data_IF_378668418749
#
_entry.id   IF_378668418749
#
_cell.length_a   1.000
_cell.length_b   1.000
_cell.length_c   1.000
_cell.angle_alpha   90.00
_cell.angle_beta   90.00
_cell.angle_gamma   90.00
#
_symmetry.space_group_name_H-M   'P 1'
#
loop_
_entity.id
_entity.type
_entity.pdbx_description
1 polymer ?
#
# COMPACT_ATOMS: atom_id res chain seq x y z
N UNK A 1 -10.35 -18.58 7.89
CA UNK A 1 -11.15 -18.45 6.64
C UNK A 1 -10.79 -19.70 5.66
N UNK A 2 -11.91 -20.09 5.44
CA UNK A 2 -11.78 -21.47 4.88
C UNK A 2 -12.59 -21.16 3.16
N UNK A 3 -11.86 -21.46 2.35
CA UNK A 3 -12.59 -20.86 0.47
C UNK A 3 -13.62 -22.15 0.52
N UNK A 4 -15.06 -21.96 0.32
CA UNK A 4 -15.76 -22.67 -0.17
C UNK A 4 -16.00 -22.62 -1.63
N UNK A 5 -15.67 -23.85 -2.39
CA UNK A 5 -16.71 -24.17 -3.69
C UNK A 5 -18.42 -23.95 -3.84
N UNK A 6 -18.89 -23.61 -5.14
CA UNK A 6 -20.13 -23.60 -5.44
C UNK A 6 -21.19 -24.88 -4.81
N UNK A 7 -20.43 -26.18 -4.73
CA UNK A 7 -20.73 -27.18 -3.83
C UNK A 7 -20.58 -27.21 -2.83
N UNK A 8 -20.54 -25.97 -2.20
CA UNK A 8 -20.65 -26.30 -0.51
C UNK A 8 -19.02 -27.15 -0.17
N UNK A 9 -18.31 -27.52 -0.80
CA UNK A 9 -16.94 -28.21 -0.41
C UNK A 9 -16.41 -27.02 0.09
N UNK A 10 -15.45 -27.23 1.17
CA UNK A 10 -14.01 -26.87 1.78
C UNK A 10 -13.01 -27.00 1.08
N UNK A 11 -12.61 -25.85 0.24
CA UNK A 11 -10.53 -26.14 0.44
C UNK A 11 -9.88 -25.41 1.24
N UNK A 12 -8.93 -26.65 1.35
CA UNK A 12 -7.58 -26.85 2.30
C UNK A 12 -6.75 -25.53 1.91
N UNK A 13 -6.27 -25.22 2.99
CA UNK A 13 -5.25 -25.08 2.72
C UNK A 13 -4.13 -25.42 2.33
N UNK A 14 -3.30 -24.76 2.08
CA UNK A 14 -1.82 -26.23 1.68
C UNK A 14 -0.78 -25.34 1.82
N UNK A 15 -0.57 -24.29 1.95
CA UNK A 15 1.18 -23.80 1.97
C UNK A 15 0.66 -22.21 1.44
N UNK A 16 1.77 -21.26 1.65
CA UNK A 16 2.04 -19.86 1.50
C UNK A 16 3.28 -19.68 0.57
N UNK A 17 3.10 -19.12 -0.43
CA UNK A 17 4.60 -19.09 -1.41
C UNK A 17 5.29 -18.05 -1.01
N UNK A 18 6.53 -18.03 -1.18
CA UNK A 18 7.15 -16.94 -0.90
C UNK A 18 6.90 -15.66 -1.38
N UNK A 19 6.28 -15.28 -2.46
CA UNK A 19 5.49 -14.37 -2.75
C UNK A 19 4.64 -13.63 -1.74
N UNK A 20 3.95 -14.84 -0.87
CA UNK A 20 3.17 -14.12 -0.25
C UNK A 20 2.00 -14.55 -0.68
N UNK A 21 1.22 -15.64 -1.61
CA UNK A 21 0.00 -16.21 -1.65
C UNK A 21 0.24 -17.61 -0.53
N UNK A 22 -1.43 -17.67 -0.17
CA UNK A 22 -1.88 -18.65 0.33
C UNK A 22 -2.45 -19.72 -0.69
N UNK A 23 -1.83 -20.74 -0.95
CA UNK A 23 -2.70 -21.92 -1.62
C UNK A 23 -3.74 -22.86 -0.55
N UNK A 24 -4.82 -22.50 -1.59
CA UNK A 24 -6.23 -23.33 -1.19
C UNK A 24 -6.20 -24.87 -2.20
N UNK A 25 -6.56 -26.07 -1.75
CA UNK A 25 -6.11 -27.04 -3.15
C UNK A 25 -7.86 -27.56 -2.67
N UNK A 26 -8.66 -27.67 -3.35
CA UNK A 26 -9.80 -28.92 -3.52
C UNK A 26 -9.47 -30.49 -3.43
N UNK A 27 -9.70 -31.20 -3.07
CA UNK A 27 -9.61 -32.71 -3.11
C UNK A 27 -9.95 -33.89 -4.71
N UNK A 28 -9.39 -33.80 -5.29
CA UNK A 28 -9.25 -34.56 -6.82
C UNK A 28 -10.63 -35.24 -6.61
N UNK A 29 -10.53 -36.18 -5.84
CA UNK A 29 -11.19 -37.69 -5.75
C UNK A 29 -12.42 -36.96 -5.61
N UNK A 30 -13.06 -35.88 -5.01
CA UNK A 30 -13.94 -35.14 -4.41
C UNK A 30 -14.55 -35.06 -6.10
N UNK A 31 -13.52 -33.56 -6.41
CA UNK A 31 -14.11 -33.12 -7.41
C UNK A 31 -14.20 -33.88 -9.30
N UNK A 32 -13.68 -34.95 -9.46
CA UNK A 32 -13.90 -36.05 -10.06
C UNK A 32 -15.01 -36.32 -10.51
N UNK A 33 -16.14 -36.31 -9.68
CA UNK A 33 -17.07 -36.91 -9.70
C UNK A 33 -18.28 -35.43 -9.21
N UNK A 34 -17.72 -34.35 -9.81
CA UNK A 34 -18.89 -33.07 -9.42
C UNK A 34 -18.98 -32.94 -10.85
N UNK A 35 -20.30 -32.50 -10.70
CA UNK A 35 -21.63 -32.25 -12.05
C UNK A 35 -20.76 -30.90 -12.52
N UNK A 36 -20.04 -30.16 -11.57
CA UNK A 36 -19.56 -28.53 -12.03
C UNK A 36 -18.20 -28.54 -12.71
N UNK A 37 -17.91 -29.91 -13.03
CA UNK A 37 -16.50 -30.18 -13.33
C UNK A 37 -15.66 -29.14 -14.46
N UNK A 38 -16.32 -28.98 -15.42
CA UNK A 38 -16.08 -28.91 -16.71
C UNK A 38 -16.13 -27.36 -16.10
N UNK A 39 -16.98 -26.42 -15.50
CA UNK A 39 -16.77 -25.12 -15.37
C UNK A 39 -15.92 -24.79 -14.43
N UNK A 40 -15.35 -24.99 -13.34
CA UNK A 40 -14.71 -25.30 -12.31
C UNK A 40 -13.66 -24.83 -12.52
N UNK A 41 -12.77 -25.97 -13.26
CA UNK A 41 -11.40 -26.53 -13.25
C UNK A 41 -10.81 -27.16 -15.20
N UNK A 42 -10.11 -26.84 -15.42
CA UNK A 42 -9.64 -27.27 -16.74
C UNK A 42 -8.09 -28.51 -16.01
N UNK A 43 -7.93 -28.26 -14.76
CA UNK A 43 -6.98 -29.54 -14.53
C UNK A 43 -7.22 -30.62 -14.83
N UNK A 44 -6.23 -31.41 -15.46
CA UNK A 44 -5.87 -32.73 -15.61
C UNK A 44 -6.07 -33.49 -14.09
N UNK A 45 -5.59 -33.34 -13.18
CA UNK A 45 -5.78 -33.93 -11.93
C UNK A 45 -7.10 -33.70 -11.68
N UNK A 46 -8.10 -32.75 -11.69
CA UNK A 46 -9.30 -32.24 -11.09
C UNK A 46 -9.19 -31.86 -9.86
N UNK A 47 -8.07 -31.02 -10.01
CA UNK A 47 -7.80 -30.10 -8.72
C UNK A 47 -8.35 -28.45 -9.64
N UNK A 48 -8.63 -28.24 -8.01
CA UNK A 48 -9.20 -26.59 -8.32
C UNK A 48 -8.04 -25.67 -7.02
N UNK A 49 -7.02 -24.89 -7.49
CA UNK A 49 -6.00 -24.51 -6.73
C UNK A 49 -6.95 -22.55 -6.65
N UNK A 50 -7.40 -22.16 -5.45
CA UNK A 50 -7.22 -21.15 -5.54
C UNK A 50 -6.20 -20.16 -4.46
N UNK A 51 -5.77 -19.15 -4.97
CA UNK A 51 -5.06 -18.17 -4.64
C UNK A 51 -5.17 -16.96 -3.82
N UNK A 52 -4.94 -16.83 -2.34
CA UNK A 52 -5.14 -15.51 -1.86
C UNK A 52 -3.88 -14.90 -1.22
N UNK A 53 -3.82 -14.01 -1.34
CA UNK A 53 -2.39 -13.04 -1.03
C UNK A 53 -2.81 -12.70 0.84
N UNK A 54 -1.61 -13.12 1.18
CA UNK A 54 -1.61 -12.60 2.50
C UNK A 54 -2.82 -11.33 3.06
N UNK A 55 -2.29 -10.03 2.48
CA UNK A 55 -2.70 -9.16 2.54
C UNK A 55 -4.22 -8.36 1.98
N UNK A 56 -4.26 -9.76 1.43
CA UNK A 56 -6.17 -9.90 0.84
C UNK A 56 -7.13 -8.41 1.94
N UNK A 57 -7.56 -9.32 2.70
CA UNK A 57 -8.30 -8.43 3.74
C UNK A 57 -7.83 -7.78 4.28
N UNK A 58 -7.00 -6.87 4.53
CA UNK A 58 -6.22 -5.72 4.53
C UNK A 58 -6.80 -4.71 3.43
N UNK A 59 -6.76 -4.89 2.45
CA UNK A 59 -6.99 -4.33 1.39
C UNK A 59 -8.43 -4.02 1.11
N UNK A 60 -8.46 -5.12 1.19
CA UNK A 60 -10.10 -4.75 0.66
C UNK A 60 -11.07 -4.19 2.06
N UNK A 61 -10.30 -4.26 3.43
CA UNK A 61 -10.85 -3.37 4.30
C UNK A 61 -10.50 -1.91 4.25
N UNK A 62 -9.51 -1.39 3.83
CA UNK A 62 -8.68 -0.45 3.46
C UNK A 62 -10.06 -0.11 1.89
N UNK A 63 -10.34 -0.58 0.98
CA UNK A 63 -11.04 0.28 0.09
C UNK A 63 -12.79 0.11 0.28
N UNK A 64 -12.97 -0.65 1.68
CA UNK A 64 -14.36 -0.34 2.19
C UNK A 64 -14.30 0.90 2.88
N UNK A 65 -13.43 1.09 3.95
CA UNK A 65 -13.13 2.38 4.66
C UNK A 65 -12.96 3.77 3.19
N UNK A 66 -12.34 3.34 2.44
CA UNK A 66 -12.25 4.42 0.90
C UNK A 66 -13.92 4.86 0.38
N UNK A 67 -14.35 3.79 0.56
CA UNK A 67 -16.34 4.22 -0.02
C UNK A 67 -16.89 4.82 1.12
N UNK A 68 -16.48 5.08 2.50
CA UNK A 68 -17.39 5.22 3.66
C UNK A 68 -17.39 6.75 3.46
N UNK A 69 -18.88 7.47 3.28
CA UNK A 69 -19.02 8.54 3.03
C UNK A 69 -17.88 9.88 4.25
N UNK A 70 -17.58 10.93 3.31
CA UNK A 70 -16.94 11.90 4.09
C UNK A 70 -15.47 11.22 4.08
N UNK A 71 -15.38 10.07 3.51
CA UNK A 71 -13.60 9.02 3.61
C UNK A 71 -13.16 10.01 2.01
N UNK A 72 -13.76 10.01 0.97
CA UNK A 72 -13.08 10.53 -0.34
C UNK A 72 -12.95 11.90 -0.08
N UNK A 73 -13.94 13.17 0.70
CA UNK A 73 -13.08 14.39 1.04
C UNK A 73 -11.75 14.24 2.14
N UNK A 74 -12.03 13.18 2.63
CA UNK A 74 -10.73 12.90 3.21
C UNK A 74 -9.89 12.89 3.26
N UNK A 75 -9.54 12.03 1.90
CA UNK A 75 -8.54 11.33 1.39
C UNK A 75 -8.06 12.41 0.15
N UNK A 76 -8.84 13.40 -0.56
CA UNK A 76 -7.89 14.15 -1.14
C UNK A 76 -7.17 15.55 -0.41
N UNK A 77 -7.48 15.61 1.03
CA UNK A 77 -6.27 16.29 1.43
C UNK A 77 -5.25 15.73 1.61
N UNK A 78 -4.45 13.92 0.96
CA UNK A 78 -3.30 13.58 0.93
C UNK A 78 -2.55 14.35 0.00
N UNK A 79 -2.82 15.01 -0.95
CA UNK A 79 -2.25 15.70 -1.91
C UNK A 79 -1.60 16.88 -1.57
N UNK A 80 -2.30 17.44 -0.53
CA UNK A 80 -1.68 18.68 0.06
C UNK A 80 -0.58 18.60 1.52
N UNK A 81 -0.82 17.32 2.01
CA UNK A 81 -0.56 16.68 3.22
C UNK A 81 1.10 16.08 3.14
N UNK A 82 0.79 15.14 2.42
CA UNK A 82 1.35 13.82 2.38
C UNK A 82 2.25 13.72 0.91
N UNK A 83 1.43 14.06 0.05
CA UNK A 83 2.52 13.83 -1.54
C UNK A 83 3.32 15.30 -1.23
N UNK A 84 2.68 16.18 -0.99
CA UNK A 84 3.32 16.99 -0.92
C UNK A 84 5.14 17.59 -0.23
N UNK A 85 4.60 16.64 1.30
CA UNK A 85 6.22 16.52 1.63
C UNK A 85 6.66 14.93 1.16
N UNK A 86 6.32 14.11 0.31
CA UNK A 86 7.36 13.33 -0.24
C UNK A 86 7.80 14.21 -1.91
N UNK A 87 6.85 14.75 -2.17
CA UNK A 87 7.69 16.11 -3.22
C UNK A 87 9.08 16.76 -2.27
N UNK A 88 8.77 17.29 -1.37
CA UNK A 88 9.84 18.47 -0.73
C UNK A 88 11.16 17.24 -0.40
N UNK A 89 11.03 16.18 -0.19
CA UNK A 89 11.93 15.23 0.14
C UNK A 89 12.82 14.31 -1.06
N UNK A 90 12.04 14.32 -2.49
CA UNK A 90 12.23 13.86 -3.72
C UNK A 90 13.38 15.27 -3.96
N UNK A 91 12.70 16.41 -4.23
CA UNK A 91 13.40 17.35 -4.61
C UNK A 91 14.43 18.07 -4.07
N UNK A 92 14.55 18.34 -2.83
CA UNK A 92 15.22 18.86 -1.58
C UNK A 92 16.24 18.06 -0.70
N UNK A 93 15.68 16.90 -0.41
CA UNK A 93 16.60 15.92 -0.13
C UNK A 93 17.13 15.29 -0.69
N UNK A 94 17.09 14.59 -1.99
CA UNK A 94 17.62 14.34 -3.53
C UNK A 94 17.29 12.33 -2.94
N UNK A 95 15.45 12.22 -2.54
CA UNK A 95 15.36 11.09 -2.35
C UNK A 95 15.15 10.59 -3.72
N UNK A 96 14.77 10.95 -4.64
CA UNK A 96 14.64 10.67 -6.50
C UNK A 96 15.71 9.73 -6.49
N UNK A 97 17.18 9.68 -5.70
CA UNK A 97 18.48 8.80 -6.14
C UNK A 97 19.10 8.64 -5.11
N UNK A 98 19.50 7.32 -5.22
CA UNK A 98 19.97 6.65 -4.12
C UNK A 98 21.54 7.08 -3.65
N UNK A 99 21.90 7.64 -3.08
CA UNK A 99 23.55 8.29 -2.96
C UNK A 99 24.49 7.50 -2.10
N UNK A 100 23.68 6.61 -1.33
CA UNK A 100 24.14 5.50 -0.26
C UNK A 100 24.47 4.67 -0.75
N UNK A 101 26.06 3.64 -0.29
CA UNK A 101 25.81 2.22 -0.31
C UNK A 101 24.96 1.23 0.83
N UNK A 102 24.35 0.54 -0.02
CA UNK A 102 23.72 -0.28 1.11
C UNK A 102 22.38 -0.19 1.68
N UNK A 103 21.74 -1.23 2.38
CA UNK A 103 20.53 -1.21 3.05
C UNK A 103 20.07 -0.42 3.85
N UNK A 104 20.86 -0.28 5.49
CA UNK A 104 21.35 0.33 5.98
C UNK A 104 21.36 1.67 6.06
N UNK A 105 22.53 2.28 5.36
CA UNK A 105 22.70 3.41 5.05
C UNK A 105 21.67 4.36 4.68
N UNK A 106 21.10 3.81 3.80
CA UNK A 106 19.93 4.08 2.82
C UNK A 106 19.10 4.38 4.01
N UNK A 107 18.65 3.35 4.82
CA UNK A 107 17.67 3.34 5.63
C UNK A 107 17.93 4.54 6.69
N UNK A 108 19.13 4.79 7.10
CA UNK A 108 19.09 5.71 8.12
C UNK A 108 19.55 6.99 7.87
N UNK A 109 19.66 7.04 6.06
CA UNK A 109 19.36 8.99 5.68
C UNK A 109 17.87 8.95 5.17
N UNK A 110 17.27 8.13 4.99
CA UNK A 110 15.69 8.03 5.06
C UNK A 110 14.71 8.50 6.14
N UNK A 111 15.21 8.06 7.18
CA UNK A 111 14.87 8.11 8.61
C UNK A 111 15.26 9.77 8.81
N UNK A 112 16.78 10.19 8.63
CA UNK A 112 16.93 11.49 9.34
C UNK A 112 16.07 12.02 8.33
N UNK A 113 16.31 12.26 7.31
CA UNK A 113 15.26 12.91 6.13
C UNK A 113 13.96 13.20 6.62
N UNK A 114 13.61 12.08 7.17
CA UNK A 114 11.79 12.28 7.64
C UNK A 114 11.62 13.10 9.07
N UNK A 115 12.69 12.15 10.07
CA UNK A 115 12.73 13.30 10.68
C UNK A 115 13.09 14.66 10.87
N UNK A 116 14.08 15.14 10.18
CA UNK A 116 14.22 16.51 9.88
C UNK A 116 12.67 17.35 9.24
N UNK A 117 12.21 16.50 8.12
CA UNK A 117 10.42 17.07 7.69
C UNK A 117 9.50 17.26 9.07
N UNK A 118 9.48 16.26 10.00
CA UNK A 118 8.60 16.34 10.99
C UNK A 118 8.60 17.48 11.51
N UNK A 119 10.01 17.73 12.32
CA UNK A 119 10.65 18.73 12.68
C UNK A 119 10.32 19.87 12.65
N UNK A 120 10.44 20.07 10.90
CA UNK A 120 9.93 21.46 10.23
C UNK A 120 8.42 21.41 10.20
N UNK A 121 7.92 20.55 10.74
CA UNK A 121 6.58 20.40 10.08
C UNK A 121 5.28 20.74 12.04
N UNK A 122 6.27 20.09 12.99
CA UNK A 122 6.13 20.55 14.40
C UNK A 122 6.35 22.17 14.57
N UNK A 123 7.30 22.68 14.52
CA UNK A 123 7.72 24.33 14.01
C UNK A 123 6.90 24.99 13.35
N UNK A 124 6.92 24.50 12.07
CA UNK A 124 5.61 25.76 11.91
C UNK A 124 4.40 25.12 12.20
N UNK A 125 3.75 24.01 13.16
CA UNK A 125 2.49 24.28 13.95
C UNK A 125 2.62 25.12 14.93
N UNK A 126 3.50 24.96 15.56
CA UNK A 126 3.96 25.74 16.67
C UNK A 126 3.69 27.43 16.53
N UNK A 127 4.33 27.62 15.21
CA UNK A 127 4.23 29.11 15.10
C UNK A 127 3.05 29.56 14.29
N UNK A 128 1.77 28.91 13.97
CA UNK A 128 0.94 28.95 13.58
C UNK A 128 0.47 28.93 11.96
N UNK A 129 1.84 28.69 11.92
CA UNK A 129 1.92 28.58 10.24
C UNK A 129 1.90 27.56 9.52
N UNK A 130 0.88 27.33 8.23
CA UNK A 130 0.27 26.59 7.55
C UNK A 130 1.66 26.39 6.97
N UNK A 131 1.98 24.63 7.20
CA UNK A 131 2.91 23.77 6.52
C UNK A 131 2.89 23.98 4.77
N UNK A 132 1.83 24.01 4.32
CA UNK A 132 1.61 23.80 2.82
C UNK A 132 2.36 25.04 2.31
N UNK A 133 2.48 26.43 2.69
CA UNK A 133 2.72 27.28 1.95
C UNK A 133 4.30 27.37 2.16
N UNK A 134 5.24 26.66 1.26
CA UNK A 134 6.25 27.52 0.79
C UNK A 134 6.19 27.64 -0.85
N UNK A 135 5.20 28.79 -1.29
CA UNK A 135 5.68 29.41 -1.83
C UNK A 135 6.84 30.27 -2.24
N UNK A 136 7.42 30.22 -3.10
CA UNK A 136 8.90 30.77 -3.08
C UNK A 136 9.06 32.24 -2.09
N UNK A 137 9.20 32.56 -0.98
CA UNK A 137 9.37 34.01 -0.30
C UNK A 137 11.32 34.55 -0.76
N UNK A 138 11.57 33.52 -1.82
CA UNK A 138 12.95 33.88 -1.95
C UNK A 138 13.04 34.72 -3.17
N UNK A 139 12.04 35.67 -3.70
CA UNK A 139 12.28 37.14 -4.45
C UNK A 139 11.32 37.95 -4.01
N UNK A 140 11.63 38.25 -2.75
CA UNK A 140 10.88 40.14 -2.22
C UNK A 140 12.19 40.26 -1.66
N UNK A 141 13.11 40.71 -1.63
CA UNK A 141 14.67 41.59 -1.14
C UNK A 141 14.56 42.15 -2.41
N UNK A 142 14.52 42.60 -3.45
CA UNK A 142 14.73 43.92 -4.23
C UNK A 142 14.05 45.40 -3.80
N UNK A 143 14.71 45.97 -3.53
CA UNK A 143 14.89 47.76 -3.74
C UNK A 143 13.77 47.98 -3.26
N UNK A 144 13.73 48.48 -1.50
CA UNK A 144 13.15 50.32 -1.04
C UNK A 144 14.55 50.92 -0.65
N UNK A 145 14.46 51.70 -1.40
CA UNK A 145 15.53 53.06 -0.77
C UNK A 145 16.78 53.05 0.18
#
# INVERSE_FOLDING_TARGET
DCVICPEHQALTYRTTTREGYREYKSDPAICANCPLLSVCTTSKNHQKVVTRHIWKDYLEQCEDIRHQRGMKELYQHRKETIERLFGTAKEYHNLCYTREKGKSKMEDKVGLTLACLNLKKLVKRMAGEPFYFVQMRWFKHGNSH
#
